data_IF_538449397185
#
_entry.id   IF_538449397185
#
_cell.length_a   1.000
_cell.length_b   1.000
_cell.length_c   1.000
_cell.angle_alpha   90.00
_cell.angle_beta   90.00
_cell.angle_gamma   90.00
#
_symmetry.space_group_name_H-M   'P 1'
#
loop_
_entity.id
_entity.type
_entity.pdbx_description
1 polymer ?
#
# COMPACT_ATOMS: atom_id res chain seq x y z
N UNK A 1 -4.86 14.89 15.43
CA UNK A 1 -5.79 15.71 16.62
C UNK A 1 -6.80 15.98 15.94
N UNK A 2 -6.80 16.95 15.47
CA UNK A 2 -8.02 17.95 14.50
C UNK A 2 -9.18 16.98 14.64
N UNK A 3 -9.31 15.82 13.74
CA UNK A 3 -10.29 14.60 13.48
C UNK A 3 -10.73 14.15 14.88
N UNK A 4 -10.04 14.01 16.18
CA UNK A 4 -10.98 13.69 16.71
C UNK A 4 -11.01 14.90 17.92
N UNK A 5 -10.89 16.14 17.85
CA UNK A 5 -11.16 16.84 18.35
C UNK A 5 -12.90 17.54 17.84
N UNK A 6 -12.96 16.80 16.28
CA UNK A 6 -14.31 17.77 15.74
C UNK A 6 -15.19 17.16 15.85
N UNK A 7 -15.23 15.30 16.10
CA UNK A 7 -16.20 14.19 16.09
C UNK A 7 -15.57 13.66 17.64
N UNK A 8 -16.36 13.73 19.13
CA UNK A 8 -16.20 13.36 20.35
C UNK A 8 -16.27 11.74 20.23
N UNK A 9 -17.07 11.27 19.39
CA UNK A 9 -17.13 9.65 19.02
C UNK A 9 -16.62 9.26 17.91
N UNK A 10 -15.83 9.87 17.11
CA UNK A 10 -14.53 9.05 16.68
C UNK A 10 -13.56 8.34 17.05
N UNK A 11 -13.60 7.21 16.55
CA UNK A 11 -12.61 6.45 17.18
C UNK A 11 -11.15 5.95 15.99
N UNK A 12 -10.55 5.91 15.71
CA UNK A 12 -9.22 5.86 14.83
C UNK A 12 -8.04 4.74 15.17
N UNK A 13 -7.59 4.24 14.07
CA UNK A 13 -6.01 3.28 14.18
C UNK A 13 -5.31 3.87 13.41
N UNK A 14 -4.07 3.41 13.38
CA UNK A 14 -2.83 3.49 12.94
C UNK A 14 -2.19 2.05 12.79
N UNK A 15 -2.16 2.02 11.85
CA UNK A 15 -1.22 0.47 11.46
C UNK A 15 -0.10 0.93 10.94
N UNK A 16 1.41 0.87 11.63
CA UNK A 16 2.94 1.27 10.64
C UNK A 16 3.08 0.04 10.17
N UNK A 17 3.78 0.22 9.26
CA UNK A 17 3.87 -1.35 8.29
C UNK A 17 5.75 -0.66 7.39
N UNK A 18 6.38 -1.89 8.54
CA UNK A 18 7.65 -1.61 8.15
C UNK A 18 8.54 -2.75 7.61
N UNK A 19 9.03 -2.70 6.34
CA UNK A 19 9.90 -4.22 5.35
C UNK A 19 10.53 -4.45 6.33
N UNK A 20 11.56 -3.49 6.59
CA UNK A 20 12.91 -3.59 7.03
C UNK A 20 12.94 -4.70 8.18
N UNK A 21 12.18 -5.12 8.99
CA UNK A 21 11.93 -5.29 10.64
C UNK A 21 13.01 -7.06 10.38
N UNK A 22 12.65 -7.36 9.06
CA UNK A 22 13.64 -9.02 9.02
C UNK A 22 14.62 -9.28 10.08
N UNK A 23 15.78 -7.74 10.28
CA UNK A 23 16.65 -8.06 10.62
C UNK A 23 16.83 -7.45 11.80
N UNK A 24 16.15 -6.46 12.46
CA UNK A 24 15.70 -6.17 13.75
C UNK A 24 15.19 -6.80 14.89
N UNK A 25 14.15 -7.48 14.14
CA UNK A 25 12.59 -7.95 14.79
C UNK A 25 11.90 -6.98 15.27
N UNK A 26 11.73 -5.95 14.50
CA UNK A 26 10.41 -5.19 14.96
C UNK A 26 10.80 -4.36 15.79
N UNK A 27 10.07 -3.10 15.45
CA UNK A 27 10.10 -2.31 16.89
C UNK A 27 8.79 -1.93 17.35
N UNK A 28 9.11 -2.81 19.19
CA UNK A 28 8.38 -2.55 19.78
C UNK A 28 7.09 -1.18 20.13
N UNK A 29 7.86 -0.40 20.07
CA UNK A 29 7.06 1.13 20.71
C UNK A 29 7.60 1.86 19.41
N UNK A 30 8.80 1.88 18.52
CA UNK A 30 9.43 3.14 17.86
C UNK A 30 8.08 4.19 17.01
N UNK A 31 6.83 3.51 16.80
CA UNK A 31 6.18 4.31 15.87
C UNK A 31 4.85 5.04 17.10
N UNK A 32 4.96 4.36 18.25
CA UNK A 32 4.29 5.16 19.44
C UNK A 32 4.88 6.09 19.75
N UNK A 33 6.25 6.38 20.12
CA UNK A 33 6.97 7.31 19.63
C UNK A 33 7.27 8.78 19.47
N UNK A 34 6.72 8.58 17.93
CA UNK A 34 6.57 9.45 16.96
C UNK A 34 5.25 10.31 17.11
N UNK A 35 4.45 9.68 16.89
CA UNK A 35 2.71 9.66 17.24
C UNK A 35 2.27 10.09 18.86
N UNK A 36 3.20 10.75 19.33
CA UNK A 36 2.69 10.76 21.09
C UNK A 36 1.34 11.62 21.36
N UNK A 37 1.00 12.50 20.92
CA UNK A 37 -0.22 13.07 21.17
C UNK A 37 -1.49 11.81 20.96
N UNK A 38 -1.22 11.26 20.06
CA UNK A 38 -2.29 10.01 18.92
C UNK A 38 -2.46 9.57 20.20
N UNK A 39 -1.18 8.81 20.88
CA UNK A 39 -0.86 7.51 21.24
C UNK A 39 -1.07 7.60 22.80
N UNK A 40 -1.93 9.01 23.55
CA UNK A 40 -2.12 9.60 24.38
C UNK A 40 -4.16 9.04 24.43
N UNK A 41 -4.69 9.46 23.67
CA UNK A 41 -5.97 9.10 23.38
C UNK A 41 -6.22 7.51 23.49
N UNK A 42 -5.55 6.75 24.64
CA UNK A 42 -6.44 5.56 24.58
C UNK A 42 -7.40 4.87 24.46
N UNK A 43 -8.43 5.61 24.35
CA UNK A 43 -9.76 5.35 24.52
C UNK A 43 -10.33 5.15 23.02
N UNK A 44 -9.78 6.54 22.29
CA UNK A 44 -9.94 6.93 21.03
C UNK A 44 -9.07 6.71 19.73
N UNK A 45 -8.10 6.11 20.12
CA UNK A 45 -6.81 5.91 19.13
C UNK A 45 -6.15 4.63 19.53
N UNK A 46 -5.78 4.00 18.13
CA UNK A 46 -4.86 2.70 18.91
C UNK A 46 -3.65 2.77 17.54
N UNK A 47 -2.63 2.81 17.91
CA UNK A 47 -1.38 2.76 17.79
C UNK A 47 -0.56 1.85 17.10
N UNK A 48 -0.94 0.92 16.37
CA UNK A 48 -0.19 -0.41 16.19
C UNK A 48 1.10 -0.45 14.97
N UNK A 49 2.80 -0.42 15.90
CA UNK A 49 4.01 -0.96 14.61
C UNK A 49 3.34 -2.27 14.45
N UNK A 50 3.65 -2.78 13.17
CA UNK A 50 4.25 -3.75 12.44
C UNK A 50 4.94 -4.25 12.14
N UNK A 51 5.84 -4.90 12.55
CA UNK A 51 6.95 -5.86 12.14
C UNK A 51 6.88 -7.40 11.61
N UNK A 52 7.67 -7.00 10.25
CA UNK A 52 8.12 -8.65 9.40
C UNK A 52 8.49 -9.88 10.56
N UNK A 53 7.72 -10.43 11.46
CA UNK A 53 8.33 -11.70 11.67
C UNK A 53 8.86 -12.97 11.30
N UNK A 54 9.78 -12.72 10.65
CA UNK A 54 10.27 -13.80 9.61
C UNK A 54 9.45 -14.58 9.08
N UNK A 55 8.23 -14.08 8.46
CA UNK A 55 7.13 -15.06 7.73
C UNK A 55 7.93 -14.79 5.83
N UNK A 56 7.85 -15.70 5.81
CA UNK A 56 7.69 -16.10 4.22
C UNK A 56 6.53 -14.99 3.47
N UNK A 57 6.86 -14.11 2.65
CA UNK A 57 5.61 -13.34 2.41
C UNK A 57 5.29 -11.83 3.07
N UNK A 58 6.03 -11.36 4.02
CA UNK A 58 6.45 -10.02 3.57
C UNK A 58 5.31 -9.57 4.76
N UNK A 59 5.26 -8.18 5.83
CA UNK A 59 3.99 -7.55 6.55
C UNK A 59 2.93 -7.42 5.90
N UNK A 60 2.78 -7.22 4.44
CA UNK A 60 1.83 -6.40 4.20
C UNK A 60 0.25 -7.40 3.84
N UNK A 61 0.71 -8.67 3.98
CA UNK A 61 -0.43 -9.68 3.60
C UNK A 61 -1.07 -10.03 5.19
N UNK A 62 -0.44 -9.81 6.40
CA UNK A 62 -1.74 -9.32 7.55
C UNK A 62 -1.87 -7.77 7.50
N UNK A 63 -1.59 -6.72 6.85
CA UNK A 63 -2.32 -5.93 6.50
C UNK A 63 -3.56 -5.83 6.66
N UNK A 64 -4.41 -6.21 5.48
CA UNK A 64 -6.00 -6.08 5.43
C UNK A 64 -6.35 -7.01 6.23
N UNK A 65 -5.88 -7.73 7.04
CA UNK A 65 -6.63 -9.03 7.60
C UNK A 65 -6.32 -7.72 9.43
N UNK A 66 -5.96 -7.52 9.68
CA UNK A 66 -5.72 -6.16 10.76
C UNK A 66 -6.33 -4.86 10.40
N UNK A 67 -6.51 -4.25 9.22
CA UNK A 67 -7.51 -2.89 8.61
C UNK A 67 -8.76 -3.64 8.87
N UNK A 68 -9.26 -5.02 8.57
CA UNK A 68 -10.73 -5.61 8.70
C UNK A 68 -10.70 -5.74 10.23
N UNK A 69 -10.20 -6.35 10.68
CA UNK A 69 -10.65 -6.76 12.23
C UNK A 69 -10.68 -5.14 13.05
N UNK A 70 -9.62 -4.43 12.77
CA UNK A 70 -9.82 -3.01 13.24
C UNK A 70 -11.31 -2.05 12.95
N UNK A 71 -11.50 -2.25 11.57
CA UNK A 71 -13.11 -2.09 11.30
C UNK A 71 -14.21 -2.69 12.07
N UNK A 72 -13.98 -4.02 12.61
CA UNK A 72 -15.09 -5.00 13.05
C UNK A 72 -15.06 -4.21 14.55
N UNK A 73 -13.78 -4.07 14.97
CA UNK A 73 -13.34 -3.57 16.53
C UNK A 73 -14.08 -2.10 17.00
N UNK A 74 -14.69 -1.75 15.99
CA UNK A 74 -15.11 -0.15 16.10
C UNK A 74 -14.32 1.03 15.63
N UNK A 75 -13.39 0.73 14.79
CA UNK A 75 -12.74 1.40 14.46
C UNK A 75 -12.95 1.87 12.97
N UNK A 76 -13.71 2.87 12.46
CA UNK A 76 -13.82 3.40 11.51
C UNK A 76 -13.21 4.14 10.42
N UNK A 77 -12.23 4.50 11.12
CA UNK A 77 -10.88 5.41 10.19
C UNK A 77 -9.90 4.68 10.40
N UNK A 78 -8.93 3.94 9.74
CA UNK A 78 -8.12 3.02 9.78
C UNK A 78 -7.07 4.10 9.04
N UNK A 79 -6.15 4.40 9.20
CA UNK A 79 -4.53 4.71 8.50
C UNK A 79 -3.76 3.62 8.95
N UNK A 80 -2.93 3.27 7.53
CA UNK A 80 -2.01 2.62 7.25
C UNK A 80 -0.93 3.45 6.51
N UNK A 81 0.26 3.80 7.59
CA UNK A 81 1.40 3.94 6.92
C UNK A 81 2.28 2.94 6.40
N UNK A 82 3.40 3.37 5.45
CA UNK A 82 4.70 2.71 4.77
C UNK A 82 5.65 3.17 5.28
N UNK A 83 6.59 2.80 6.04
CA UNK A 83 8.01 3.02 6.42
C UNK A 83 9.02 2.60 4.86
N UNK A 84 9.45 3.55 4.79
CA UNK A 84 10.27 3.49 3.33
C UNK A 84 9.73 2.87 2.02
N UNK A 85 10.93 2.77 0.91
CA UNK A 85 10.69 2.45 -0.35
C UNK A 85 10.93 1.06 -0.64
N UNK A 86 10.28 0.39 -1.14
CA UNK A 86 9.84 -1.28 -1.12
C UNK A 86 8.73 -1.87 -1.69
N UNK A 87 8.64 -2.78 -2.02
CA UNK A 87 7.52 -3.72 -3.21
C UNK A 87 5.78 -3.30 -1.83
N UNK A 88 6.23 -2.59 -0.77
CA UNK A 88 4.72 -3.23 -0.12
C UNK A 88 3.97 -2.06 -0.22
N UNK A 89 4.22 -0.75 -1.33
CA UNK A 89 3.28 0.26 -1.07
C UNK A 89 2.43 -0.08 -2.81
N UNK A 90 2.36 -0.87 -3.13
CA UNK A 90 1.69 -1.81 -3.97
C UNK A 90 0.73 -2.98 -3.75
N UNK A 91 1.12 -3.39 -2.54
CA UNK A 91 0.43 -4.27 -1.58
C UNK A 91 -0.85 -4.05 -0.86
N UNK A 92 0.19 -2.72 -0.06
CA UNK A 92 -0.68 -1.61 0.65
C UNK A 92 -1.94 -0.73 -0.24
N UNK A 93 -1.25 -0.22 -1.25
CA UNK A 93 -2.82 -0.07 -2.01
C UNK A 93 -4.03 -0.90 -2.41
N UNK A 94 -3.56 -2.14 -2.29
CA UNK A 94 -4.58 -3.20 -1.84
C UNK A 94 -5.37 -3.69 -0.61
N UNK A 95 -4.73 -2.80 0.46
CA UNK A 95 -5.38 -2.89 1.47
C UNK A 95 -6.14 -1.85 1.96
N UNK A 96 -6.39 -0.51 1.09
CA UNK A 96 -7.02 0.86 1.55
C UNK A 96 -7.94 1.36 0.52
N UNK A 97 -8.86 2.41 0.77
CA UNK A 97 -9.90 2.41 -0.10
C UNK A 97 -9.18 3.97 -0.59
N UNK A 98 -8.36 4.55 -0.06
CA UNK A 98 -7.62 5.73 -0.53
C UNK A 98 -6.12 5.64 -0.14
N UNK A 99 -5.19 5.94 -1.35
CA UNK A 99 -4.12 6.17 -1.09
C UNK A 99 -3.23 7.34 -1.47
N UNK A 100 -2.74 8.38 -0.58
CA UNK A 100 -2.22 9.37 -0.33
C UNK A 100 -0.71 9.11 -0.36
N UNK A 101 -0.40 9.80 -1.70
CA UNK A 101 1.42 9.66 -1.65
C UNK A 101 1.52 11.06 -1.08
N UNK A 102 2.89 11.36 0.05
CA UNK A 102 3.26 12.10 0.36
C UNK A 102 4.90 12.20 -0.03
N UNK A 103 4.78 13.64 -0.71
CA UNK A 103 6.43 13.82 -1.47
C UNK A 103 6.85 15.30 -1.03
N UNK A 104 8.23 14.72 -0.44
CA UNK A 104 9.10 16.03 0.16
C UNK A 104 9.53 17.09 -1.41
N UNK A 105 9.79 18.41 -0.34
CA UNK A 105 10.01 19.18 -1.81
C UNK A 105 11.34 18.86 -2.22
N UNK A 106 11.58 18.65 -3.36
CA UNK A 106 12.83 18.19 -4.11
C UNK A 106 12.85 18.94 -5.14
N UNK A 107 14.53 18.92 -5.62
CA UNK A 107 15.28 19.84 -6.61
C UNK A 107 15.24 19.42 -8.34
N UNK A 108 13.64 18.61 -8.48
CA UNK A 108 13.21 18.05 -10.07
C UNK A 108 14.13 16.97 -10.78
N UNK A 109 14.67 16.17 -10.20
CA UNK A 109 15.04 15.25 -10.57
C UNK A 109 14.19 13.86 -10.16
N UNK A 110 13.45 14.28 -9.09
CA UNK A 110 12.60 12.97 -8.51
C UNK A 110 11.74 12.34 -8.98
N UNK A 111 10.84 13.17 -10.05
CA UNK A 111 9.68 12.72 -10.88
C UNK A 111 10.20 10.82 -11.65
N UNK A 112 11.31 10.97 -11.79
CA UNK A 112 11.98 10.14 -12.24
C UNK A 112 12.41 9.16 -11.03
N UNK A 113 12.88 8.83 -9.80
CA UNK A 113 13.17 8.55 -8.35
C UNK A 113 11.89 8.07 -7.80
N UNK A 114 11.06 8.91 -7.85
CA UNK A 114 9.44 8.12 -7.82
C UNK A 114 9.11 7.36 -8.79
N UNK A 115 8.99 6.33 -8.01
CA UNK A 115 8.62 4.78 -9.11
C UNK A 115 7.33 4.94 -9.75
N UNK A 116 7.99 5.18 -11.10
CA UNK A 116 6.02 5.56 -11.79
C UNK A 116 5.02 5.16 -11.86
N UNK A 117 4.87 3.55 -11.20
CA UNK A 117 4.22 2.31 -10.53
C UNK A 117 3.22 3.13 -9.27
N UNK A 118 4.05 3.88 -8.31
CA UNK A 118 3.33 4.57 -7.18
C UNK A 118 2.46 5.90 -7.65
N UNK A 119 3.05 6.76 -8.16
CA UNK A 119 2.32 7.88 -8.64
C UNK A 119 1.30 7.23 -9.45
N UNK A 120 1.41 6.51 -10.16
CA UNK A 120 -0.36 5.89 -11.13
C UNK A 120 -0.82 5.04 -9.87
N UNK A 121 -0.96 4.99 -8.94
CA UNK A 121 -1.80 4.76 -7.92
C UNK A 121 -2.46 5.76 -7.59
N UNK A 122 -1.82 6.04 -6.62
CA UNK A 122 -1.79 7.40 -5.97
C UNK A 122 -3.51 8.11 -6.49
N UNK A 123 -4.44 7.98 -5.23
CA UNK A 123 -5.86 8.88 -5.33
C UNK A 123 -4.80 10.19 -5.11
N UNK A 124 -4.38 10.90 -4.31
CA UNK A 124 -3.99 12.18 -3.79
C UNK A 124 -2.56 12.19 -3.93
N UNK A 125 -2.18 13.16 -4.06
CA UNK A 125 -0.73 13.51 -3.64
C UNK A 125 -0.62 14.76 -2.25
N UNK A 126 0.53 14.66 -2.22
CA UNK A 126 -0.06 15.78 -1.00
C UNK A 126 1.83 16.03 -0.85
N UNK A 127 2.36 17.35 -1.22
CA UNK A 127 3.32 17.71 -1.33
C UNK A 127 3.85 18.64 0.17
N UNK A 128 4.60 17.84 1.05
CA UNK A 128 4.85 17.78 2.23
C UNK A 128 6.21 19.29 3.08
N UNK A 129 5.93 19.50 3.64
CA UNK A 129 7.00 20.58 4.10
C UNK A 129 7.03 21.99 3.45
N UNK A 130 5.69 22.23 3.23
CA UNK A 130 5.18 24.17 2.20
C UNK A 130 5.34 24.47 3.43
N UNK A 131 6.42 25.14 4.14
CA UNK A 131 6.85 26.04 5.51
C UNK A 131 7.86 26.38 5.18
N UNK A 132 8.62 27.14 5.63
CA UNK A 132 10.02 28.72 5.46
C UNK A 132 10.65 28.12 4.40
N UNK A 133 12.14 27.86 4.36
CA UNK A 133 13.24 28.07 3.29
C UNK A 133 12.48 26.77 2.16
N UNK A 134 11.83 25.87 2.51
CA UNK A 134 11.40 25.00 1.49
C UNK A 134 9.72 25.61 0.72
N UNK A 135 9.46 26.25 1.08
CA UNK A 135 8.02 26.88 0.30
C UNK A 135 8.04 26.93 -1.18
N UNK A 136 9.26 27.35 -1.62
CA UNK A 136 9.42 28.15 -3.03
C UNK A 136 9.54 26.53 -3.56
N UNK A 137 10.14 25.45 -3.53
CA UNK A 137 10.57 24.36 -3.62
C UNK A 137 9.27 23.47 -3.72
N UNK A 138 8.52 23.20 -2.92
CA UNK A 138 7.10 22.82 -2.55
C UNK A 138 6.34 23.00 -3.70
N UNK A 139 5.96 24.43 -4.20
CA UNK A 139 5.35 24.96 -5.75
C UNK A 139 5.67 24.67 -6.43
N UNK A 140 7.03 24.47 -6.61
CA UNK A 140 7.77 23.84 -7.95
C UNK A 140 7.59 22.41 -8.09
N UNK A 141 7.53 21.72 -6.97
CA UNK A 141 7.44 20.25 -6.90
C UNK A 141 5.91 19.77 -7.04
N UNK A 142 4.97 20.70 -6.81
CA UNK A 142 3.74 20.77 -6.82
C UNK A 142 3.62 20.81 -8.69
N UNK A 143 3.47 21.48 -8.88
CA UNK A 143 3.58 22.08 -10.28
C UNK A 143 3.99 21.14 -11.48
N UNK A 144 5.38 20.21 -11.05
CA UNK A 144 5.89 19.44 -11.85
C UNK A 144 4.88 18.43 -11.81
N UNK A 145 4.73 17.56 -10.86
CA UNK A 145 3.74 16.63 -10.52
C UNK A 145 2.20 16.73 -10.66
N UNK A 146 1.74 18.30 -11.12
CA UNK A 146 0.66 18.20 -11.93
C UNK A 146 0.65 18.25 -13.38
N UNK A 147 1.90 18.96 -14.12
CA UNK A 147 2.18 18.90 -15.55
C UNK A 147 1.59 16.84 -15.55
N UNK A 148 2.72 16.29 -14.67
CA UNK A 148 2.97 15.01 -15.25
C UNK A 148 1.76 14.06 -15.29
N UNK A 149 1.13 14.30 -14.08
CA UNK A 149 -0.47 13.54 -14.19
C UNK A 149 -0.98 14.18 -15.13
N UNK A 150 -1.43 15.21 -15.59
CA UNK A 150 -2.19 15.93 -17.06
C UNK A 150 -1.87 14.87 -18.23
N UNK A 151 -0.52 14.82 -18.23
CA UNK A 151 0.22 13.94 -19.84
C UNK A 151 -0.26 12.25 -19.57
N UNK A 152 -0.39 11.73 -17.89
CA UNK A 152 -0.67 10.44 -17.60
C UNK A 152 -1.97 10.10 -17.75
N UNK A 153 -2.80 10.83 -17.78
CA UNK A 153 -4.70 11.40 -18.10
C UNK A 153 -4.85 11.64 -19.29
N UNK A 154 -3.70 12.57 -19.97
CA UNK A 154 -4.08 11.63 -21.41
C UNK A 154 -3.72 10.31 -22.39
N UNK A 155 -2.63 10.00 -21.65
CA UNK A 155 -1.97 8.54 -22.19
C UNK A 155 -2.78 7.37 -21.82
N UNK A 156 -3.54 7.64 -20.81
CA UNK A 156 -4.51 6.63 -20.30
C UNK A 156 -5.57 6.28 -20.72
N UNK A 157 -5.93 6.56 -22.19
CA UNK A 157 -6.94 6.68 -23.12
C UNK A 157 -7.18 5.04 -23.32
N UNK A 158 -6.15 4.78 -23.47
CA UNK A 158 -5.71 3.38 -24.09
C UNK A 158 -4.60 1.99 -23.20
N UNK A 159 -4.78 2.45 -21.84
CA UNK A 159 -3.75 1.46 -20.86
C UNK A 159 -4.31 1.50 -19.66
N UNK A 160 -5.53 0.44 -19.28
CA UNK A 160 -4.52 -0.07 -17.71
C UNK A 160 -5.14 0.63 -16.34
N UNK A 161 -5.47 1.82 -16.60
CA UNK A 161 -6.86 2.36 -14.98
C UNK A 161 -7.83 1.37 -15.26
N UNK A 162 -7.93 0.91 -14.08
CA UNK A 162 -9.21 0.35 -13.53
C UNK A 162 -10.43 0.84 -14.59
N UNK A 163 -10.64 0.26 -15.41
CA UNK A 163 -11.51 0.32 -16.70
C UNK A 163 -13.31 0.06 -16.67
N UNK A 164 -13.17 0.15 -15.13
CA UNK A 164 -14.98 0.15 -14.39
C UNK A 164 -15.55 1.22 -14.91
N UNK A 165 -15.03 2.36 -15.61
CA UNK A 165 -15.14 3.81 -16.34
C UNK A 165 -15.22 2.95 -18.39
N UNK A 166 -16.31 1.83 -18.03
CA UNK A 166 -17.00 1.91 -19.61
C UNK A 166 -18.55 1.54 -19.43
N UNK A 167 -18.55 3.01 -19.50
CA UNK A 167 -19.90 3.24 -19.23
C UNK A 167 -19.55 5.17 -20.13
N UNK A 168 -20.15 5.47 -20.87
CA UNK A 168 -19.71 6.15 -22.00
C UNK A 168 -19.52 8.06 -21.78
N UNK A 169 -19.25 8.35 -20.39
CA UNK A 169 -19.23 9.62 -19.84
C UNK A 169 -18.08 9.98 -19.05
N UNK A 170 -17.08 10.55 -20.15
CA UNK A 170 -15.48 10.76 -19.56
C UNK A 170 -15.88 11.97 -18.55
N UNK A 171 -17.05 12.49 -18.02
CA UNK A 171 -17.13 13.31 -17.52
C UNK A 171 -16.28 12.97 -15.70
N UNK A 172 -16.92 11.32 -15.41
CA UNK A 172 -16.71 11.10 -14.76
C UNK A 172 -15.05 10.39 -14.13
N UNK A 173 -14.08 10.84 -14.31
CA UNK A 173 -12.93 10.55 -14.09
C UNK A 173 -12.15 11.05 -13.27
N UNK A 174 -11.89 10.39 -12.12
CA UNK A 174 -11.04 10.89 -11.31
C UNK A 174 -9.73 11.38 -11.03
N UNK A 175 -9.31 12.78 -11.00
CA UNK A 175 -7.97 13.44 -11.57
C UNK A 175 -7.31 13.42 -10.41
N UNK A 176 -6.42 13.02 -9.88
CA UNK A 176 -5.78 12.94 -8.22
C UNK A 176 -5.30 14.79 -7.97
N UNK A 177 -5.89 14.81 -7.17
CA UNK A 177 -5.35 16.34 -6.69
C UNK A 177 -3.76 16.47 -6.29
N UNK A 178 -2.92 17.11 -6.46
CA UNK A 178 -1.61 17.52 -5.50
C UNK A 178 -2.06 18.88 -4.68
N UNK A 179 -1.82 18.43 -3.66
CA UNK A 179 -1.94 19.68 -2.42
C UNK A 179 -1.58 19.88 -1.53
N UNK A 180 -0.93 20.61 -1.29
CA UNK A 180 0.32 21.75 -0.58
C UNK A 180 -0.01 21.59 0.78
N UNK A 181 0.87 20.77 1.25
CA UNK A 181 1.09 20.35 2.90
C UNK A 181 1.87 20.90 4.11
N UNK A 182 2.13 21.33 5.32
CA UNK A 182 2.97 21.25 6.14
C UNK A 182 2.18 20.77 7.73
N UNK A 183 2.77 19.95 8.19
CA UNK A 183 2.63 18.82 9.52
C UNK A 183 3.04 20.30 10.46
N UNK A 184 3.74 20.88 10.38
CA UNK A 184 4.55 22.20 11.63
C UNK A 184 3.69 23.21 11.46
N UNK A 185 3.28 23.69 10.73
CA UNK A 185 2.35 25.05 10.57
C UNK A 185 0.74 24.47 10.41
N UNK A 186 0.67 23.14 10.36
CA UNK A 186 -0.91 22.38 9.64
C UNK A 186 -1.33 23.14 8.52
N UNK A 187 -0.78 23.82 7.58
CA UNK A 187 -1.24 24.52 6.00
C UNK A 187 -1.68 22.88 5.61
N UNK A 188 -2.85 22.92 4.80
CA UNK A 188 -3.40 22.19 3.99
C UNK A 188 -3.76 21.08 4.36
N UNK A 189 -4.01 20.76 5.41
CA UNK A 189 -4.27 19.41 6.17
C UNK A 189 -5.64 19.14 6.42
N UNK A 190 -6.41 20.37 6.27
CA UNK A 190 -7.86 20.41 6.56
C UNK A 190 -8.37 20.25 4.60
N UNK A 191 -7.82 20.54 3.61
CA UNK A 191 -7.86 20.59 1.90
C UNK A 191 -7.42 19.31 2.01
N UNK A 192 -6.42 18.49 2.64
CA UNK A 192 -6.16 16.78 1.58
C UNK A 192 -7.29 16.18 2.67
N UNK A 193 -7.72 16.50 3.81
CA UNK A 193 -8.75 15.37 4.44
C UNK A 193 -10.10 15.67 3.80
N UNK A 194 -10.69 16.96 2.69
CA UNK A 194 -11.56 17.35 1.90
C UNK A 194 -11.57 16.59 1.06
N UNK A 195 -10.36 16.30 0.28
CA UNK A 195 -10.12 15.48 -0.93
C UNK A 195 -10.00 13.86 -0.71
N UNK A 196 -9.81 13.68 0.65
CA UNK A 196 -10.03 12.31 1.08
C UNK A 196 -11.92 11.81 0.89
N UNK A 197 -12.63 12.76 1.83
CA UNK A 197 -13.75 12.74 1.55
C UNK A 197 -14.38 13.15 0.31
N UNK A 198 -13.71 13.53 -0.85
CA UNK A 198 -14.46 13.84 -2.10
C UNK A 198 -14.11 12.61 -2.97
N UNK A 199 -12.75 12.15 -2.68
CA UNK A 199 -12.68 10.35 -3.58
C UNK A 199 -13.32 9.66 -2.94
N UNK A 200 -13.92 9.61 -1.78
CA UNK A 200 -14.67 8.89 -0.80
C UNK A 200 -16.54 8.89 -1.98
N UNK A 201 -16.66 10.17 -1.73
CA UNK A 201 -17.94 10.44 -2.43
C UNK A 201 -17.80 10.27 -3.85
N UNK A 202 -16.80 10.39 -4.42
CA UNK A 202 -16.86 9.88 -6.18
C UNK A 202 -17.00 8.37 -6.41
N UNK A 203 -16.09 7.88 -5.01
CA UNK A 203 -16.21 6.34 -5.34
C UNK A 203 -17.92 5.92 -4.96
N UNK A 204 -18.48 6.29 -4.33
CA UNK A 204 -20.12 6.28 -3.76
C UNK A 204 -20.71 5.97 -4.93
N UNK A 205 -20.96 7.48 -5.80
CA UNK A 205 -21.58 8.09 -6.83
C UNK A 205 -21.57 7.06 -7.66
N UNK A 206 -20.32 6.32 -7.84
CA UNK A 206 -20.24 5.62 -9.20
C UNK A 206 -20.70 3.88 -8.63
N UNK A 207 -20.96 3.68 -7.71
CA UNK A 207 -21.28 2.21 -7.14
C UNK A 207 -19.66 1.69 -6.89
N UNK A 208 -18.31 2.32 -7.29
CA UNK A 208 -17.29 1.56 -7.29
C UNK A 208 -16.81 1.39 -5.49
N UNK A 209 -17.25 1.84 -4.55
CA UNK A 209 -16.80 1.72 -3.71
C UNK A 209 -16.58 -0.02 -2.63
N UNK A 210 -18.16 -0.42 -2.90
CA UNK A 210 -18.04 -2.08 -2.90
C UNK A 210 -17.21 -2.96 -3.47
N UNK A 211 -17.29 -2.47 -4.84
CA UNK A 211 -16.75 -2.99 -6.11
C UNK A 211 -14.86 -3.39 -5.90
N UNK A 212 -14.87 -2.15 -5.77
CA UNK A 212 -13.08 -2.44 -5.16
C UNK A 212 -12.93 -3.08 -4.03
N UNK A 213 -13.40 -2.71 -3.11
CA UNK A 213 -13.57 -3.68 -1.66
C UNK A 213 -13.58 -5.28 -2.02
N UNK A 214 -14.55 -5.77 -2.94
CA UNK A 214 -14.58 -7.13 -3.33
C UNK A 214 -13.03 -7.39 -4.32
N UNK A 215 -12.72 -6.53 -4.84
CA UNK A 215 -11.71 -7.23 -6.07
C UNK A 215 -10.25 -7.45 -4.95
N UNK A 216 -10.04 -6.09 -4.10
CA UNK A 216 -9.10 -6.05 -2.94
C UNK A 216 -9.69 -7.27 -2.29
N UNK A 217 -10.23 -8.21 -2.01
CA UNK A 217 -10.59 -9.14 -1.05
C UNK A 217 -10.10 -10.26 -2.33
N UNK A 218 -10.92 -10.30 -3.08
CA UNK A 218 -10.46 -11.50 -4.13
C UNK A 218 -9.09 -11.32 -4.56
N UNK A 219 -7.83 -10.12 -4.60
CA UNK A 219 -6.71 -10.08 -4.88
C UNK A 219 -6.16 -10.95 -3.69
N UNK A 220 -6.14 -10.36 -2.29
CA UNK A 220 -6.26 -11.07 -1.22
C UNK A 220 -5.84 -12.54 -1.44
N UNK A 221 -7.03 -13.40 -1.35
CA UNK A 221 -7.42 -14.36 -1.38
C UNK A 221 -6.48 -15.43 -2.41
N UNK A 222 -5.69 -15.05 -3.57
CA UNK A 222 -5.03 -15.12 -4.17
C UNK A 222 -3.74 -15.38 -3.90
N UNK A 223 -3.24 -13.93 -3.15
CA UNK A 223 -1.83 -14.24 -2.84
C UNK A 223 -1.56 -15.10 -1.72
N UNK A 224 -2.47 -15.13 -0.80
CA UNK A 224 -2.62 -16.06 0.38
C UNK A 224 -2.53 -17.18 -0.14
N UNK A 225 -3.22 -17.39 -1.09
CA UNK A 225 -3.00 -18.73 -1.48
C UNK A 225 -1.72 -19.85 -1.93
N UNK A 226 -0.90 -18.37 -2.62
CA UNK A 226 0.49 -18.45 -3.38
C UNK A 226 1.44 -18.28 -2.39
N UNK A 227 1.17 -17.56 -1.01
CA UNK A 227 1.90 -17.43 -0.27
C UNK A 227 1.53 -18.91 0.66
N UNK A 228 0.64 -19.41 0.94
CA UNK A 228 0.36 -20.45 1.75
C UNK A 228 1.05 -22.01 0.84
N UNK A 229 1.11 -22.20 -0.07
CA UNK A 229 1.49 -22.98 -0.91
C UNK A 229 3.50 -23.03 -0.66
N UNK A 230 3.94 -21.90 -1.13
CA UNK A 230 5.24 -21.57 -1.21
C UNK A 230 5.88 -21.69 0.16
N UNK A 231 4.73 -21.62 1.63
CA UNK A 231 5.52 -21.58 2.61
C UNK A 231 5.33 -23.37 2.88
N UNK A 232 4.67 -24.16 2.26
CA UNK A 232 3.98 -25.43 2.77
C UNK A 232 5.37 -25.98 2.16
N UNK A 233 5.57 -25.63 0.64
CA UNK A 233 6.74 -26.36 0.13
C UNK A 233 7.94 -26.18 0.77
N UNK A 234 8.19 -25.21 1.28
CA UNK A 234 9.23 -24.75 2.09
C UNK A 234 9.68 -25.90 3.29
N UNK A 235 8.57 -26.41 3.87
CA UNK A 235 8.04 -27.28 4.89
C UNK A 235 8.20 -28.27 5.08
N UNK A 236 7.87 -29.17 3.90
CA UNK A 236 8.07 -30.40 3.73
C UNK A 236 9.54 -30.36 3.62
N UNK A 237 10.52 -31.49 4.44
CA UNK A 237 11.66 -31.63 4.07
C UNK A 237 12.11 -32.42 2.59
N UNK A 238 11.13 -32.82 1.92
CA UNK A 238 11.64 -33.75 0.68
C UNK A 238 11.16 -32.81 -0.63
N UNK A 239 10.09 -32.08 -0.19
CA UNK A 239 10.08 -30.75 -1.28
C UNK A 239 11.32 -30.18 -1.46
N UNK A 240 11.37 -29.16 -0.42
CA UNK A 240 12.57 -28.95 -0.20
C UNK A 240 14.35 -28.84 -0.70
N UNK A 241 14.15 -30.09 -0.54
CA UNK A 241 16.01 -31.10 -0.69
C UNK A 241 15.55 -31.40 -2.50
N UNK A 242 14.43 -31.44 -3.45
CA UNK A 242 13.91 -31.40 -4.64
C UNK A 242 14.27 -30.41 -4.82
N UNK A 243 14.09 -29.36 -4.51
CA UNK A 243 13.59 -27.81 -4.92
C UNK A 243 15.59 -27.52 -4.90
N UNK A 244 16.31 -27.18 -4.42
CA UNK A 244 17.80 -27.50 -3.95
C UNK A 244 18.51 -27.74 -4.98
N UNK A 245 18.00 -29.24 -5.28
CA UNK A 245 18.65 -30.12 -6.39
C UNK A 245 18.73 -29.50 -7.33
N UNK A 246 17.13 -29.22 -8.01
CA UNK A 246 16.53 -28.64 -9.12
C UNK A 246 17.44 -27.25 -9.27
N UNK A 247 17.68 -26.71 -8.65
CA UNK A 247 18.20 -24.97 -8.24
C UNK A 247 19.68 -25.46 -8.45
N UNK A 248 20.00 -26.20 -8.08
CA UNK A 248 21.65 -26.30 -9.09
C UNK A 248 21.58 -26.87 -10.25
N UNK A 249 21.11 -27.74 -10.73
CA UNK A 249 20.81 -28.68 -12.01
C UNK A 249 20.64 -27.13 -13.08
N UNK A 250 19.65 -26.09 -12.26
CA UNK A 250 19.43 -24.93 -13.29
C UNK A 250 20.51 -24.02 -13.64
N UNK A 251 20.86 -23.55 -12.17
CA UNK A 251 22.12 -22.84 -12.24
C UNK A 251 23.97 -23.33 -13.25
N UNK A 252 23.74 -24.79 -12.97
CA UNK A 252 24.89 -25.65 -13.34
C UNK A 252 24.45 -25.34 -15.27
N UNK A 253 23.52 -24.93 -15.51
CA UNK A 253 22.85 -25.39 -17.17
C UNK A 253 22.21 -26.49 -17.96
N UNK A 254 22.16 -27.24 -16.85
CA UNK A 254 21.76 -28.54 -16.78
C UNK A 254 20.10 -28.53 -17.60
N UNK A 255 19.53 -27.56 -16.68
CA UNK A 255 18.21 -27.15 -16.47
C UNK A 255 17.38 -25.62 -16.76
N UNK A 256 16.24 -25.41 -17.52
CA UNK A 256 15.88 -23.84 -17.85
C UNK A 256 15.15 -23.99 -16.76
N UNK A 257 14.74 -22.61 -16.45
CA UNK A 257 14.06 -22.39 -14.77
C UNK A 257 12.53 -22.86 -15.39
N UNK A 258 11.97 -23.10 -16.43
CA UNK A 258 10.57 -23.61 -16.69
C UNK A 258 10.37 -25.13 -16.50
N UNK A 259 11.42 -25.75 -16.68
CA UNK A 259 11.40 -27.16 -16.55
C UNK A 259 12.23 -27.09 -15.32
N UNK A 260 12.56 -26.64 -14.55
CA UNK A 260 12.62 -26.51 -13.30
C UNK A 260 11.75 -26.73 -12.34
N UNK A 261 10.84 -25.43 -12.62
CA UNK A 261 9.51 -25.27 -11.96
C UNK A 261 8.28 -26.54 -12.19
N UNK A 262 8.16 -26.86 -13.55
CA UNK A 262 7.71 -28.09 -13.69
C UNK A 262 7.63 -29.07 -12.74
N UNK A 263 9.18 -29.63 -12.62
CA UNK A 263 9.45 -30.58 -12.35
C UNK A 263 9.12 -30.52 -10.51
N UNK A 264 9.49 -29.47 -10.01
CA UNK A 264 8.95 -29.22 -8.99
C UNK A 264 7.39 -29.02 -8.17
N UNK A 265 6.91 -28.26 -9.32
CA UNK A 265 5.05 -28.72 -9.31
C UNK A 265 4.73 -30.03 -9.46
N UNK A 266 5.15 -30.88 -10.15
CA UNK A 266 4.93 -32.24 -10.31
C UNK A 266 4.75 -33.27 -8.75
N UNK A 267 6.09 -32.61 -8.15
CA UNK A 267 6.27 -33.37 -7.04
C UNK A 267 5.50 -32.63 -5.67
N UNK A 268 5.03 -31.44 -5.92
CA UNK A 268 3.72 -31.46 -5.09
C UNK A 268 3.07 -32.40 -5.24
N UNK A 269 2.08 -32.43 -6.00
CA UNK A 269 1.33 -33.28 -6.61
C UNK A 269 1.40 -34.89 -6.09
N UNK A 270 2.51 -35.19 -6.84
CA UNK A 270 3.10 -36.56 -6.66
C UNK A 270 2.76 -37.20 -5.14
N UNK A 271 2.96 -36.10 -4.27
CA UNK A 271 2.93 -36.16 -2.68
C UNK A 271 1.75 -36.50 -2.25
N UNK A 272 0.48 -35.68 -2.47
CA UNK A 272 -0.71 -35.25 -2.07
C UNK A 272 -1.48 -36.42 -2.53
N UNK A 273 -1.38 -37.67 -3.74
CA UNK A 273 -1.68 -38.72 -4.30
C UNK A 273 -1.55 -39.95 -3.54
N UNK A 274 -0.16 -40.00 -2.81
CA UNK A 274 0.44 -40.85 -2.21
C UNK A 274 0.67 -41.22 -0.66
N UNK A 275 -1.03 -40.01 0.06
CA UNK A 275 -1.07 -40.14 1.26
C UNK A 275 -2.59 -40.85 1.92
#
# INVERSE_FOLDING_TARGET
>A
MKLLQQDPDLKLAVVCIDPSSSISGGSILGDKTRMTQLSREVDRAFVRPSSNSGILGGLAAYTDDVVRLLGCAGYPLVFVETVGLGQSEMEVAQSVDVLVLLIPPSGGDELQGVKKGIVEMANILAVTKTDGDLENAAFRTASDYKGALSVLHQSSSSSGRDQSCIGDDKSNIWKPPVILTSSITERGLDDLWQAILRYKHHLLDTEKWDSRRRKQSQYWMWEQFTRMMQSKMQQDPRLWKKAKQLEREMLDGLLTPRVAAQKLLDGIFDIVDHK
#
